data_IF_373780225270
#
_entry.id   IF_373780225270
#
_cell.length_a   1.000
_cell.length_b   1.000
_cell.length_c   1.000
_cell.angle_alpha   90.00
_cell.angle_beta   90.00
_cell.angle_gamma   90.00
#
_symmetry.space_group_name_H-M   'P 1'
#
loop_
_entity.id
_entity.type
_entity.pdbx_description
1 polymer ?
#
# COMPACT_ATOMS: atom_id res chain seq x y z
N UNK A 1 1.71 -62.85 23.22
CA UNK A 1 1.20 -61.72 23.05
C UNK A 1 2.65 -60.21 23.14
N UNK A 2 2.84 -59.84 22.39
CA UNK A 2 3.86 -59.09 22.26
C UNK A 2 4.67 -58.33 20.85
N UNK A 3 4.36 -58.66 19.56
CA UNK A 3 4.91 -58.08 18.59
C UNK A 3 3.28 -57.16 17.85
N UNK A 4 2.34 -57.30 18.21
CA UNK A 4 1.00 -56.76 17.94
C UNK A 4 1.25 -55.36 18.68
N UNK A 5 1.24 -55.42 19.94
CA UNK A 5 1.17 -53.87 21.13
C UNK A 5 1.97 -52.80 20.68
N UNK A 6 3.46 -53.30 20.01
CA UNK A 6 4.15 -52.18 19.41
C UNK A 6 4.30 -51.38 18.31
N UNK A 7 3.73 -52.38 17.12
CA UNK A 7 3.52 -52.09 15.97
C UNK A 7 2.66 -50.45 15.92
N UNK A 8 1.36 -51.20 16.72
CA UNK A 8 0.51 -49.93 17.04
C UNK A 8 0.61 -48.66 18.07
N UNK A 9 1.61 -48.51 18.73
CA UNK A 9 2.30 -47.41 19.09
C UNK A 9 3.08 -46.43 18.56
N UNK A 10 3.91 -47.36 17.31
CA UNK A 10 4.74 -46.76 16.90
C UNK A 10 4.16 -46.13 15.39
N UNK A 11 2.94 -46.35 14.90
CA UNK A 11 2.09 -46.05 14.13
C UNK A 11 1.03 -44.79 14.43
N UNK A 12 0.92 -44.51 15.90
CA UNK A 12 0.17 -43.37 16.86
C UNK A 12 1.51 -42.23 17.10
N UNK A 13 2.66 -42.61 17.01
CA UNK A 13 3.53 -41.50 17.05
C UNK A 13 4.01 -40.70 15.83
N UNK A 14 3.85 -41.29 14.54
CA UNK A 14 4.34 -41.34 12.90
C UNK A 14 3.03 -39.74 12.81
N UNK A 15 1.78 -40.05 13.33
CA UNK A 15 0.50 -38.94 13.07
C UNK A 15 0.68 -38.11 13.69
N UNK A 16 1.12 -37.38 14.86
CA UNK A 16 1.63 -36.51 15.55
C UNK A 16 2.78 -35.67 15.17
N UNK A 17 3.55 -35.85 14.54
CA UNK A 17 4.43 -34.99 13.42
C UNK A 17 3.96 -34.33 12.22
N UNK A 18 2.97 -34.21 11.86
CA UNK A 18 2.39 -32.96 10.71
C UNK A 18 1.26 -32.52 11.25
N UNK A 19 2.22 -31.34 12.52
CA UNK A 19 1.86 -30.23 12.73
C UNK A 19 2.22 -28.91 11.30
N UNK A 20 1.50 -29.40 10.41
CA UNK A 20 2.05 -28.14 9.45
C UNK A 20 1.74 -26.65 9.89
N UNK A 21 3.02 -26.11 10.33
CA UNK A 21 2.92 -24.61 10.44
C UNK A 21 2.86 -23.91 9.42
N UNK A 22 1.66 -23.80 8.93
CA UNK A 22 1.22 -22.57 7.78
C UNK A 22 1.74 -21.28 8.77
N UNK A 23 2.96 -21.08 8.44
CA UNK A 23 3.55 -19.51 8.03
C UNK A 23 2.13 -18.82 7.37
N UNK A 24 1.28 -18.45 8.22
CA UNK A 24 0.51 -17.34 7.35
C UNK A 24 1.36 -16.35 7.25
N UNK A 25 2.29 -16.13 6.18
CA UNK A 25 2.98 -15.39 5.56
C UNK A 25 1.91 -14.35 5.90
N UNK A 26 1.52 -13.17 6.84
CA UNK A 26 1.52 -11.53 6.55
C UNK A 26 2.76 -10.83 5.96
N UNK A 27 2.19 -10.29 4.70
CA UNK A 27 2.91 -9.43 3.62
C UNK A 27 2.51 -8.40 4.69
N UNK A 28 3.57 -8.22 5.28
CA UNK A 28 3.73 -6.31 5.96
C UNK A 28 3.07 -5.39 5.26
N UNK A 29 2.25 -5.04 4.97
CA UNK A 29 1.21 -3.59 4.54
C UNK A 29 2.50 -2.76 4.79
N UNK A 30 3.13 -1.68 3.85
CA UNK A 30 4.08 -0.82 4.31
C UNK A 30 3.05 -0.49 4.99
N UNK A 31 3.85 0.40 5.71
CA UNK A 31 3.30 1.72 6.37
C UNK A 31 3.14 3.04 5.95
N UNK A 32 1.72 3.90 5.86
CA UNK A 32 1.98 4.67 5.55
C UNK A 32 2.27 6.00 6.38
N UNK A 33 3.06 7.05 5.54
CA UNK A 33 3.61 7.65 6.65
C UNK A 33 3.06 9.00 6.05
N UNK A 34 1.95 9.92 6.55
CA UNK A 34 2.06 11.23 6.56
C UNK A 34 3.15 12.46 5.33
N UNK A 35 2.81 13.26 4.67
CA UNK A 35 3.79 14.26 4.80
C UNK A 35 3.97 15.45 5.94
N UNK A 36 4.80 16.15 6.07
CA UNK A 36 4.92 16.99 7.03
C UNK A 36 3.96 18.09 7.39
N UNK A 37 3.16 18.19 8.03
CA UNK A 37 2.24 19.55 8.83
C UNK A 37 0.88 18.87 8.02
N UNK A 38 0.89 17.35 7.48
CA UNK A 38 -0.45 16.81 7.46
C UNK A 38 -0.72 15.80 8.84
N UNK A 39 -2.23 16.02 9.13
CA UNK A 39 -2.51 14.58 10.29
C UNK A 39 -1.93 13.23 10.19
N UNK A 40 -1.86 13.41 10.97
CA UNK A 40 -1.15 11.50 11.58
C UNK A 40 -2.40 10.61 11.06
N UNK A 41 -2.50 9.12 11.10
CA UNK A 41 -3.31 8.54 10.74
C UNK A 41 -4.24 8.24 11.85
N UNK A 42 -3.42 8.20 13.53
CA UNK A 42 -4.02 8.27 14.20
C UNK A 42 -5.08 9.07 14.69
N UNK A 43 -4.69 10.18 14.45
CA UNK A 43 -5.70 11.69 14.42
C UNK A 43 -6.45 11.48 13.71
N UNK A 44 -6.51 11.07 12.68
CA UNK A 44 -8.13 10.70 11.41
C UNK A 44 -9.05 9.50 12.21
N UNK A 45 -8.16 8.89 13.37
CA UNK A 45 -9.10 6.82 13.43
C UNK A 45 -8.79 6.11 12.29
N UNK A 46 -7.63 6.16 11.86
CA UNK A 46 -7.27 5.59 10.67
C UNK A 46 -6.01 4.89 11.00
N UNK A 47 -6.00 3.23 10.18
CA UNK A 47 -4.82 2.39 10.19
C UNK A 47 -4.29 2.10 8.68
N UNK A 48 -2.90 1.90 8.31
CA UNK A 48 -2.16 1.66 7.13
C UNK A 48 -3.22 0.78 6.34
N UNK A 49 -3.14 -0.48 7.73
CA UNK A 49 -4.02 -1.82 6.79
C UNK A 49 -5.88 -0.90 6.66
N UNK A 50 -5.96 0.15 7.34
CA UNK A 50 -7.63 -0.12 6.59
C UNK A 50 -7.68 1.17 5.63
N UNK A 51 -6.63 1.48 5.03
CA UNK A 51 -6.33 2.17 3.83
C UNK A 51 -5.89 0.87 2.68
N UNK A 52 -5.37 0.35 2.87
CA UNK A 52 -5.14 -1.05 1.68
C UNK A 52 -6.45 -1.66 1.66
N UNK A 53 -7.40 -1.87 2.56
CA UNK A 53 -8.27 -2.31 2.49
C UNK A 53 -9.68 -1.56 2.18
N UNK A 54 -9.66 -0.21 1.63
CA UNK A 54 -10.91 0.32 0.94
C UNK A 54 -11.11 0.18 -0.38
N UNK A 55 -12.02 -0.01 -0.67
CA UNK A 55 -12.34 -0.08 -1.85
C UNK A 55 -11.62 0.93 -2.55
N UNK A 56 -11.19 0.15 -3.91
CA UNK A 56 -10.25 0.69 -5.13
C UNK A 56 -11.32 1.85 -5.48
N UNK A 57 -10.56 3.41 -6.10
CA UNK A 57 -10.98 3.87 -6.85
C UNK A 57 -11.43 3.77 -8.08
N UNK A 58 -10.68 2.79 -8.72
CA UNK A 58 -10.37 2.24 -10.44
C UNK A 58 -11.62 1.22 -10.12
N UNK A 59 -12.32 1.73 -11.55
CA UNK A 59 -13.19 0.92 -11.68
C UNK A 59 -13.15 -0.60 -11.78
N UNK A 60 -13.61 -1.37 -11.21
CA UNK A 60 -13.27 -2.85 -11.34
C UNK A 60 -13.50 -3.41 -12.56
N UNK A 61 -13.82 -2.76 -13.71
CA UNK A 61 -14.07 -3.42 -15.19
C UNK A 61 -12.71 -2.60 -15.64
N UNK A 62 -11.38 -2.05 -15.27
CA UNK A 62 -10.51 -1.50 -16.17
C UNK A 62 -9.95 -2.43 -17.07
N UNK A 63 -10.06 -3.05 -17.94
CA UNK A 63 -9.68 -4.22 -19.02
C UNK A 63 -9.38 -3.13 -20.01
N UNK A 64 -8.79 -1.98 -20.00
CA UNK A 64 -8.06 -1.28 -21.08
C UNK A 64 -7.45 -2.56 -22.47
N UNK A 65 -8.24 -2.53 -23.22
CA UNK A 65 -7.56 -3.04 -24.48
C UNK A 65 -6.47 -1.89 -25.05
N UNK A 66 -5.47 -2.16 -24.16
CA UNK A 66 -3.93 -1.67 -24.78
C UNK A 66 -4.17 -2.74 -26.21
N UNK A 67 -3.41 -1.68 -26.99
CA UNK A 67 -2.72 -1.94 -27.95
C UNK A 67 -1.53 -2.76 -28.02
N UNK A 68 -1.10 -4.05 -28.41
CA UNK A 68 0.14 -4.82 -28.69
C UNK A 68 1.43 -4.15 -28.35
N UNK A 69 1.33 -2.82 -29.00
CA UNK A 69 2.08 -1.68 -29.16
C UNK A 69 2.13 -0.87 -27.74
N UNK A 70 1.45 -0.76 -27.64
CA UNK A 70 1.56 -0.17 -26.01
C UNK A 70 2.85 -0.40 -24.83
N UNK A 71 3.52 0.64 -24.98
CA UNK A 71 4.86 0.29 -23.92
C UNK A 71 3.93 1.62 -22.75
N UNK A 72 3.24 0.95 -21.63
CA UNK A 72 2.95 2.12 -20.47
C UNK A 72 4.31 1.99 -19.37
N UNK A 73 4.68 3.16 -19.83
CA UNK A 73 5.81 4.19 -18.82
C UNK A 73 5.56 5.27 -18.63
N UNK A 74 5.58 5.31 -17.23
CA UNK A 74 5.51 6.50 -16.56
C UNK A 74 6.87 7.24 -16.17
N UNK A 75 6.83 8.91 -16.44
CA UNK A 75 8.47 9.76 -16.64
C UNK A 75 8.89 9.22 -17.93
N UNK A 76 10.19 9.69 -17.81
CA UNK A 76 11.35 10.26 -18.44
C UNK A 76 12.08 8.65 -18.85
N UNK A 77 12.90 8.26 -19.89
CA UNK A 77 13.23 7.21 -19.74
C UNK A 77 13.69 6.49 -18.66
N UNK A 78 13.67 6.47 -17.69
CA UNK A 78 14.22 5.47 -16.53
C UNK A 78 13.22 4.54 -16.14
N UNK A 79 11.76 4.80 -16.87
CA UNK A 79 10.76 4.20 -16.34
C UNK A 79 10.37 4.20 -15.10
N UNK A 80 9.51 5.17 -14.56
CA UNK A 80 9.18 5.61 -12.99
C UNK A 80 7.90 4.74 -12.92
N UNK A 81 8.38 3.36 -12.30
CA UNK A 81 7.52 2.64 -11.81
C UNK A 81 7.44 2.75 -10.04
N UNK A 82 5.92 2.04 -9.55
CA UNK A 82 6.07 2.53 -8.12
C UNK A 82 4.73 1.24 -7.89
N UNK A 83 4.70 0.74 -6.52
CA UNK A 83 3.55 -0.02 -6.50
C UNK A 83 2.59 0.55 -6.06
N UNK A 84 1.49 0.48 -7.06
CA UNK A 84 -0.26 0.68 -7.20
C UNK A 84 -0.86 0.69 -5.65
N UNK A 85 -0.46 -0.53 -5.29
CA UNK A 85 -1.78 -0.41 -4.03
C UNK A 85 -0.93 0.41 -2.88
N UNK A 86 0.36 1.19 -2.89
CA UNK A 86 0.57 1.58 -1.78
C UNK A 86 0.49 3.50 -2.79
N UNK A 87 0.15 3.30 -3.96
CA UNK A 87 -0.31 4.66 -4.44
C UNK A 87 -1.33 4.87 -3.91
N UNK A 88 -2.18 4.03 -4.63
CA UNK A 88 -4.25 3.48 -3.51
C UNK A 88 -3.81 4.07 -2.48
N UNK A 89 -3.58 3.37 -1.57
CA UNK A 89 -2.99 3.22 0.26
C UNK A 89 -3.01 5.30 0.28
N UNK A 90 -2.54 5.95 -0.27
CA UNK A 90 -1.80 7.10 -0.42
C UNK A 90 -2.78 7.96 -0.90
N UNK A 91 -3.82 7.53 -1.64
CA UNK A 91 -4.87 8.36 -2.01
C UNK A 91 -6.06 8.43 -1.24
N UNK A 92 -5.95 7.31 -0.54
CA UNK A 92 -7.20 6.95 0.46
C UNK A 92 -6.78 7.67 1.45
N UNK A 93 -5.42 7.98 2.24
CA UNK A 93 -5.36 8.51 2.69
C UNK A 93 -5.49 10.48 2.36
N UNK A 94 -5.11 11.07 1.39
CA UNK A 94 -5.40 12.09 1.27
C UNK A 94 -7.04 12.78 0.88
N UNK A 95 -7.60 11.64 0.50
CA UNK A 95 -9.42 11.84 0.52
C UNK A 95 -9.80 11.95 1.81
N UNK A 96 -9.55 11.19 3.20
CA UNK A 96 -9.65 11.47 4.19
C UNK A 96 -9.33 12.36 4.93
N UNK A 97 -8.69 12.92 4.45
CA UNK A 97 -7.70 14.81 4.87
C UNK A 97 -9.64 15.54 4.54
N UNK A 98 -10.62 14.98 3.91
CA UNK A 98 -11.48 16.25 3.58
C UNK A 98 -11.25 17.82 3.22
N UNK A 99 -11.56 18.64 4.27
CA UNK A 99 -11.27 20.24 3.66
C UNK A 99 -10.09 20.58 4.25
N UNK A 100 -9.33 20.01 5.29
CA UNK A 100 -7.81 20.19 5.47
C UNK A 100 -6.83 20.22 4.19
N UNK A 101 -6.24 21.78 4.18
CA UNK A 101 -5.47 22.05 2.70
C UNK A 101 -4.28 20.90 2.78
N UNK A 102 -3.47 20.18 1.31
CA UNK A 102 -1.99 20.44 1.20
C UNK A 102 -1.59 21.63 0.67
N UNK A 103 -0.76 21.65 1.21
CA UNK A 103 -0.09 23.33 0.54
C UNK A 103 1.31 22.90 0.36
N UNK A 104 1.52 23.35 -1.19
CA UNK A 104 3.13 23.49 -2.14
C UNK A 104 3.56 24.84 -1.52
N UNK A 105 4.70 24.55 -1.26
CA UNK A 105 5.69 25.83 -0.53
C UNK A 105 5.82 26.33 -1.97
N UNK A 106 6.32 27.47 -2.03
CA UNK A 106 7.06 28.35 -3.08
C UNK A 106 8.07 28.14 -3.30
N UNK A 107 8.45 28.32 -4.96
CA UNK A 107 9.92 28.39 -5.62
C UNK A 107 10.01 26.65 -6.11
N UNK A 108 9.04 26.39 -6.84
CA UNK A 108 8.49 24.95 -7.55
C UNK A 108 8.87 23.64 -6.26
N UNK A 109 9.26 23.64 -5.65
CA UNK A 109 9.75 23.05 -4.19
C UNK A 109 8.80 21.83 -4.52
N UNK A 110 9.31 20.19 -4.28
CA UNK A 110 8.58 19.26 -4.32
C UNK A 110 8.23 19.39 -2.73
N UNK A 111 7.32 19.01 -1.96
CA UNK A 111 6.63 18.62 -1.04
C UNK A 111 5.89 17.58 -0.64
N UNK A 112 6.42 16.24 -0.05
CA UNK A 112 5.94 14.90 0.14
C UNK A 112 4.29 15.16 1.22
N UNK A 113 3.48 14.45 0.18
CA UNK A 113 2.33 14.75 1.10
C UNK A 113 1.73 13.45 1.81
N UNK A 114 2.35 12.40 0.94
CA UNK A 114 2.30 10.97 1.51
C UNK A 114 3.41 10.14 1.16
N UNK A 115 4.00 9.26 1.84
CA UNK A 115 4.69 8.12 1.79
C UNK A 115 4.15 6.77 1.83
N UNK A 116 4.56 5.46 1.71
CA UNK A 116 4.07 4.22 2.05
C UNK A 116 4.73 3.51 0.74
N UNK A 117 5.55 2.19 1.82
CA UNK A 117 6.59 1.50 0.68
C UNK A 117 7.55 2.49 -0.15
N UNK A 118 7.82 2.05 -1.52
CA UNK A 118 8.29 3.29 -2.66
C UNK A 118 7.75 4.08 -2.86
N UNK A 119 6.48 4.38 -2.88
CA UNK A 119 5.39 4.84 -3.79
C UNK A 119 5.50 6.53 -2.71
N UNK A 120 5.43 7.51 -3.59
CA UNK A 120 5.53 9.11 -3.08
C UNK A 120 4.34 10.11 -3.91
N UNK A 121 3.79 10.74 -2.89
CA UNK A 121 2.85 11.18 -3.47
C UNK A 121 2.90 12.59 -3.23
N UNK A 122 3.46 13.96 -4.54
CA UNK A 122 4.33 15.17 -3.97
C UNK A 122 3.69 15.84 -4.49
N UNK A 123 3.54 17.35 -3.79
CA UNK A 123 2.83 18.19 -4.19
C UNK A 123 3.92 19.60 -4.87
N UNK A 124 3.61 20.13 -5.83
CA UNK A 124 4.39 21.48 -5.79
C UNK A 124 3.88 22.88 -6.85
N UNK A 125 4.22 23.85 -6.58
CA UNK A 125 3.60 25.17 -6.69
C UNK A 125 3.81 25.37 -7.97
N UNK A 126 2.88 25.37 -9.11
CA UNK A 126 3.34 25.67 -10.21
C UNK A 126 3.30 27.17 -11.10
N UNK A 127 2.84 28.01 -10.19
CA UNK A 127 3.00 29.53 -10.68
C UNK A 127 4.66 30.16 -9.56
N UNK A 128 4.64 29.32 -8.92
CA UNK A 128 6.18 29.18 -7.94
C UNK A 128 5.73 29.98 -6.69
N UNK A 129 4.42 30.24 -6.80
CA UNK A 129 4.53 31.09 -5.18
C UNK A 129 4.00 30.20 -4.50
N UNK A 130 3.04 30.21 -3.36
CA UNK A 130 2.64 28.87 -2.62
C UNK A 130 1.40 28.82 -3.13
N UNK A 131 0.86 27.14 -3.46
CA UNK A 131 -0.45 26.77 -3.35
C UNK A 131 -0.93 26.24 -2.82
N UNK A 132 -2.14 26.19 -2.63
CA UNK A 132 -2.82 25.09 -1.60
C UNK A 132 -4.27 24.35 -2.33
N UNK A 133 -4.66 23.33 -2.81
CA UNK A 133 -5.61 22.71 -2.58
C UNK A 133 -6.15 21.54 -1.15
N UNK A 134 -7.72 21.29 -1.04
CA UNK A 134 -8.05 19.85 -0.41
C UNK A 134 -8.13 19.08 -1.67
N UNK A 135 -8.23 17.77 -1.22
CA UNK A 135 -8.66 16.50 -2.25
C UNK A 135 -9.82 16.04 -2.11
#
# INVERSE_FOLDING_TARGET
MSLNMQASILLQVLMLAFAATVSAGTTELPELVPGPGLPSLESLGLTSEQLYNMPSPLPSDSKLTLSPAFDGVCGPAERAYTDVHSLIACFQYLDRLGTQPCVAPPGRKNILFCRSGSSHVNGVAITGKSESSYW
#
